data_IF_187114034490
#
_entry.id   IF_187114034490
#
_cell.length_a   1.000
_cell.length_b   1.000
_cell.length_c   1.000
_cell.angle_alpha   90.00
_cell.angle_beta   90.00
_cell.angle_gamma   90.00
#
_symmetry.space_group_name_H-M   'P 1'
#
loop_
_entity.id
_entity.type
_entity.pdbx_description
1 polymer ?
#
# COMPACT_ATOMS: atom_id res chain seq x y z
N UNK A 1 -10.48 8.89 -2.38
CA UNK A 1 -10.39 7.21 -1.75
C UNK A 1 -11.11 6.63 -1.92
N UNK A 2 -10.90 5.60 -2.53
CA UNK A 2 -12.35 5.06 -2.66
C UNK A 2 -12.03 3.80 -1.14
N UNK A 3 -12.37 3.14 -0.91
CA UNK A 3 -12.99 1.65 0.44
C UNK A 3 -12.00 1.14 0.22
N UNK A 4 -12.09 0.16 -1.15
CA UNK A 4 -10.54 -0.35 -0.81
C UNK A 4 -9.26 0.44 -0.95
N UNK A 5 -8.83 1.40 -1.47
CA UNK A 5 -7.90 2.02 -1.08
C UNK A 5 -7.76 2.60 0.39
N UNK A 6 -8.63 2.95 0.94
CA UNK A 6 -8.81 3.18 2.35
C UNK A 6 -8.27 2.00 3.23
N UNK A 7 -8.87 0.82 3.14
CA UNK A 7 -8.34 -0.68 3.72
C UNK A 7 -6.95 -0.89 3.53
N UNK A 8 -6.46 -1.04 2.18
CA UNK A 8 -4.95 -0.93 2.14
C UNK A 8 -4.02 0.20 3.12
N UNK A 9 -4.67 1.32 2.81
CA UNK A 9 -3.87 2.36 3.87
C UNK A 9 -4.02 2.00 4.82
N UNK A 10 -4.95 1.58 5.93
CA UNK A 10 -5.35 0.73 7.12
C UNK A 10 -4.05 -0.43 7.43
N UNK A 11 -4.28 -0.78 6.68
CA UNK A 11 -3.08 -1.97 6.51
C UNK A 11 -2.34 -1.96 6.39
N UNK A 12 -1.31 -1.39 5.54
CA UNK A 12 0.16 -0.55 5.68
C UNK A 12 0.63 0.37 6.90
N UNK A 13 -0.31 1.33 7.58
CA UNK A 13 -0.38 1.83 9.36
C UNK A 13 -0.27 0.98 10.11
N UNK A 14 -0.65 -0.76 10.08
CA UNK A 14 -0.76 -1.52 10.72
C UNK A 14 0.57 -2.52 10.94
N UNK A 15 1.29 -2.64 9.32
CA UNK A 15 2.83 -2.79 9.40
C UNK A 15 3.97 -1.42 9.66
N UNK A 16 3.59 -0.50 9.76
CA UNK A 16 4.83 0.12 10.27
C UNK A 16 4.01 1.58 10.56
N UNK A 17 4.83 2.18 11.75
CA UNK A 17 4.61 3.75 11.95
C UNK A 17 4.64 4.24 10.40
N UNK A 18 4.06 5.92 10.87
CA UNK A 18 4.00 7.00 9.95
C UNK A 18 5.38 7.52 9.57
N UNK A 19 5.79 7.80 8.16
CA UNK A 19 7.58 8.26 8.38
C UNK A 19 8.13 7.34 7.97
N UNK A 20 7.90 5.99 8.72
CA UNK A 20 8.92 4.52 8.57
C UNK A 20 8.72 3.62 7.54
N UNK A 21 9.89 3.80 6.53
CA UNK A 21 9.58 2.56 5.68
C UNK A 21 9.48 0.89 5.83
N UNK A 22 9.14 0.20 5.39
CA UNK A 22 8.59 -1.60 5.24
C UNK A 22 8.68 -1.76 4.29
N UNK A 23 9.33 -2.82 4.21
CA UNK A 23 9.47 -4.16 3.01
C UNK A 23 8.17 -5.21 3.18
N UNK A 24 7.32 -5.37 2.22
CA UNK A 24 6.05 -6.30 2.12
C UNK A 24 5.80 -6.71 0.93
N UNK A 25 5.89 -8.56 1.12
CA UNK A 25 5.40 -9.22 -0.61
C UNK A 25 4.03 -9.06 -0.76
N UNK A 26 4.31 -8.46 -1.75
CA UNK A 26 2.56 -8.25 -2.60
C UNK A 26 1.92 -9.45 -2.32
N UNK A 27 2.06 -10.81 -2.64
CA UNK A 27 1.80 -11.71 -2.35
C UNK A 27 0.80 -11.82 -0.91
N UNK A 28 1.31 -11.07 0.06
CA UNK A 28 0.67 -11.82 1.43
C UNK A 28 -0.26 -10.29 1.61
N UNK A 29 0.15 -8.87 0.97
CA UNK A 29 -1.41 -7.78 0.58
C UNK A 29 -2.34 -8.91 0.37
N UNK A 30 -2.31 -9.14 -0.84
CA UNK A 30 -3.33 -9.54 -1.69
C UNK A 30 -3.84 -10.54 -1.08
N UNK A 31 -3.05 -11.77 -0.40
CA UNK A 31 -3.96 -12.68 0.09
C UNK A 31 -4.88 -12.07 1.19
N UNK A 32 -3.89 -11.22 2.25
CA UNK A 32 -4.56 -10.70 3.50
C UNK A 32 -6.13 -9.79 3.13
N UNK A 33 -6.05 -9.00 1.72
CA UNK A 33 -6.94 -8.34 1.25
C UNK A 33 -7.88 -8.77 0.28
N UNK A 34 -7.36 -10.30 0.18
CA UNK A 34 -8.66 -10.54 -0.91
C UNK A 34 -8.44 -9.75 -2.11
N UNK A 35 -7.16 -9.79 -2.69
CA UNK A 35 -6.94 -8.97 -3.76
C UNK A 35 -7.03 -9.86 -5.24
N UNK A 36 -7.67 -10.14 -5.61
CA UNK A 36 -8.24 -11.41 -6.96
C UNK A 36 -6.97 -11.09 -8.24
N UNK A 37 -6.80 -9.40 -8.14
CA UNK A 37 -6.02 -9.06 -9.31
C UNK A 37 -4.96 -8.67 -9.05
N UNK A 38 -3.94 -8.29 -9.71
CA UNK A 38 -2.32 -7.71 -9.69
C UNK A 38 -2.73 -6.13 -10.57
N UNK A 39 -3.98 -6.11 -11.17
CA UNK A 39 -4.27 -4.82 -11.91
C UNK A 39 -5.02 -4.22 -10.80
N UNK A 40 -6.17 -4.87 -10.13
CA UNK A 40 -6.80 -4.07 -9.12
C UNK A 40 -5.78 -3.20 -8.03
N UNK A 41 -4.83 -4.44 -7.72
CA UNK A 41 -3.80 -4.28 -6.06
C UNK A 41 -2.88 -2.68 -6.88
N UNK A 42 -2.29 -2.66 -8.46
CA UNK A 42 -1.65 -1.47 -9.07
C UNK A 42 -2.37 -0.49 -9.06
N UNK A 43 -3.76 -0.57 -9.56
CA UNK A 43 -5.14 0.65 -9.28
C UNK A 43 -4.98 1.54 -7.80
N UNK A 44 -5.11 0.56 -7.21
CA UNK A 44 -5.15 1.38 -5.16
C UNK A 44 -3.54 1.43 -5.01
N UNK A 45 -2.59 0.45 -5.47
CA UNK A 45 -1.13 1.64 -4.87
C UNK A 45 -1.05 3.01 -5.90
N UNK A 46 -1.73 3.33 -7.00
CA UNK A 46 -1.60 4.29 -7.73
C UNK A 46 -2.45 5.39 -7.09
N UNK A 47 -3.52 4.72 -6.59
CA UNK A 47 -4.50 5.94 -6.18
C UNK A 47 -3.87 6.37 -4.50
N UNK A 48 -3.22 5.58 -4.04
CA UNK A 48 -2.81 6.01 -2.32
C UNK A 48 -1.53 6.57 -2.79
N UNK A 49 -0.54 6.77 -4.14
CA UNK A 49 0.49 7.68 -3.93
C UNK A 49 -0.26 8.66 -4.72
N UNK A 50 -1.17 8.93 -5.43
CA UNK A 50 -1.69 9.96 -6.20
C UNK A 50 -1.96 10.98 -5.25
N UNK A 51 -2.70 10.41 -3.61
CA UNK A 51 -3.34 11.18 -3.09
C UNK A 51 -2.39 11.42 -1.98
N UNK A 52 -0.73 11.19 -1.82
CA UNK A 52 0.24 11.49 -1.06
C UNK A 52 0.15 10.93 -0.07
N UNK A 53 -0.57 9.75 0.42
CA UNK A 53 -0.91 9.11 1.28
C UNK A 53 -0.12 8.24 2.31
N UNK A 54 0.98 7.30 0.48
CA UNK A 54 2.18 6.63 0.70
C UNK A 54 3.24 7.25 -0.37
N UNK A 55 4.70 6.41 -0.37
CA UNK A 55 5.49 6.93 -1.04
C UNK A 55 5.95 5.10 -0.91
N UNK A 56 6.08 5.07 -2.57
CA UNK A 56 6.60 3.49 -2.98
C UNK A 56 8.11 4.13 -3.16
N UNK A 57 9.27 3.44 -3.00
CA UNK A 57 10.46 3.45 -2.16
C UNK A 57 11.35 2.72 -3.62
N UNK A 58 11.00 1.69 -2.90
CA UNK A 58 11.32 0.87 -4.48
C UNK A 58 10.52 -0.61 -4.76
N UNK A 59 10.24 -1.53 -6.05
CA UNK A 59 9.78 -2.49 -5.83
C UNK A 59 11.07 -3.48 -5.74
N UNK A 60 10.51 -4.80 -5.68
CA UNK A 60 11.19 -6.41 -5.71
C UNK A 60 11.43 -6.94 -7.15
N UNK A 61 12.44 -7.69 -7.13
CA UNK A 61 12.16 -8.19 -8.61
C UNK A 61 11.44 -8.77 -9.25
N UNK A 62 10.47 -8.45 -10.41
CA UNK A 62 9.53 -8.43 -10.84
C UNK A 62 8.31 -8.20 -10.44
N UNK A 63 8.11 -7.24 -8.99
CA UNK A 63 7.17 -6.56 -8.41
C UNK A 63 6.69 -7.38 -6.97
N UNK A 64 7.69 -8.85 -6.71
CA UNK A 64 6.77 -10.01 -5.75
C UNK A 64 6.90 -9.40 -4.36
N UNK A 65 7.61 -8.03 -4.43
CA UNK A 65 7.85 -7.01 -2.86
C UNK A 65 7.19 -5.54 -3.12
N UNK A 66 7.20 -5.02 -2.20
CA UNK A 66 7.32 -2.90 -2.80
C UNK A 66 7.74 -2.62 -1.34
N UNK A 67 8.76 -1.85 -1.33
CA UNK A 67 9.14 -0.82 -0.69
C UNK A 67 8.35 0.24 -0.21
N UNK A 68 7.86 0.85 0.61
CA UNK A 68 7.06 1.63 0.38
C UNK A 68 6.75 2.66 2.19
N UNK A 69 6.27 3.31 2.34
CA UNK A 69 6.68 4.78 3.38
C UNK A 69 5.11 5.20 3.62
N UNK A 70 4.25 5.17 4.19
CA UNK A 70 3.62 5.25 4.66
C UNK A 70 3.59 7.62 5.00
N UNK A 71 2.79 8.31 4.61
CA UNK A 71 2.85 9.49 4.69
C UNK A 71 1.95 10.17 5.44
N UNK A 72 0.94 9.73 5.27
CA UNK A 72 -0.66 10.03 6.13
C UNK A 72 -1.63 9.04 6.53
N UNK A 73 -2.22 9.13 7.58
CA UNK A 73 -3.15 8.26 8.40
C UNK A 73 -4.62 8.76 7.21
N UNK A 74 -5.64 7.82 7.34
CA UNK A 74 -7.10 8.10 6.98
C UNK A 74 -7.64 9.03 7.31
N UNK A 75 -7.33 9.66 8.81
CA UNK A 75 -7.77 10.75 9.64
C UNK A 75 -7.37 11.83 9.30
N UNK A 76 -6.13 12.46 8.94
CA UNK A 76 -5.09 13.65 8.12
C UNK A 76 -5.84 14.14 6.96
N UNK A 77 -6.94 13.71 6.60
CA UNK A 77 -8.18 14.09 5.20
C UNK A 77 -8.52 15.51 5.58
#
# INVERSE_FOLDING_TARGET
MTPRAAVLLSYFTGLAPVGETFEVPRKWIMEDLEIGSSQTFAVLIRELVSTRRIRQIARGYAGTSGIFTVIRRLEQA
#
